data_IF_367595302469
#
_entry.id   IF_367595302469
#
_cell.length_a   1.000
_cell.length_b   1.000
_cell.length_c   1.000
_cell.angle_alpha   90.00
_cell.angle_beta   90.00
_cell.angle_gamma   90.00
#
_symmetry.space_group_name_H-M   'P 1'
#
loop_
_entity.id
_entity.type
_entity.pdbx_description
1 polymer ?
#
# COMPACT_ATOMS: atom_id res chain seq x y z
N UNK A 1 -17.74 7.85 9.16
CA UNK A 1 -17.26 7.90 10.83
C UNK A 1 -17.53 9.23 11.21
N UNK A 2 -18.25 9.65 12.14
CA UNK A 2 -18.23 11.35 12.45
C UNK A 2 -17.03 11.87 12.86
N UNK A 3 -16.34 13.05 13.55
CA UNK A 3 -15.43 13.02 14.00
C UNK A 3 -15.10 12.54 15.51
N UNK A 4 -16.10 13.42 16.10
CA UNK A 4 -16.17 12.78 17.71
C UNK A 4 -15.98 11.28 18.01
N UNK A 5 -16.31 10.09 16.95
CA UNK A 5 -16.45 8.71 17.10
C UNK A 5 -15.25 8.46 16.35
N UNK A 6 -14.65 9.03 15.48
CA UNK A 6 -13.44 8.83 15.02
C UNK A 6 -11.98 8.84 15.68
N UNK A 7 -12.28 10.28 17.03
CA UNK A 7 -11.71 10.91 18.20
C UNK A 7 -11.19 9.48 18.83
N UNK A 8 -12.37 8.88 19.25
CA UNK A 8 -11.99 7.95 20.20
C UNK A 8 -11.10 6.68 19.71
N UNK A 9 -11.12 6.44 18.73
CA UNK A 9 -10.33 5.49 18.19
C UNK A 9 -9.26 5.31 17.34
N UNK A 10 -8.86 6.80 16.64
CA UNK A 10 -7.58 7.54 16.23
C UNK A 10 -6.62 7.19 16.94
N UNK A 11 -6.20 6.33 17.95
CA UNK A 11 -4.86 6.59 19.13
C UNK A 11 -3.82 5.70 18.64
N UNK A 12 -3.82 5.32 17.51
CA UNK A 12 -2.36 4.44 16.37
C UNK A 12 -2.68 2.69 16.80
N UNK A 13 -4.03 2.67 17.34
CA UNK A 13 -4.04 1.26 17.21
C UNK A 13 -4.75 0.13 16.15
N UNK A 14 -3.83 -0.84 15.64
CA UNK A 14 -4.27 -1.77 14.69
C UNK A 14 -5.54 -2.16 14.74
N UNK A 15 -6.56 -2.42 13.85
CA UNK A 15 -7.82 -2.87 13.63
C UNK A 15 -7.96 -4.09 12.29
N UNK A 16 -7.88 -5.41 12.80
CA UNK A 16 -8.58 -6.14 11.77
C UNK A 16 -9.50 -5.37 10.91
N UNK A 17 -9.72 -5.97 9.40
CA UNK A 17 -10.51 -5.59 8.54
C UNK A 17 -11.99 -5.86 9.16
N UNK A 18 -12.59 -7.15 9.72
CA UNK A 18 -13.64 -7.01 10.55
C UNK A 18 -14.48 -6.29 11.69
N UNK A 19 -13.31 -5.37 12.24
CA UNK A 19 -13.82 -4.41 13.01
C UNK A 19 -13.55 -3.23 12.84
N UNK A 20 -12.55 -2.92 11.53
CA UNK A 20 -12.73 -1.51 10.78
C UNK A 20 -13.74 -1.24 9.97
N UNK A 21 -14.68 -2.34 9.83
CA UNK A 21 -16.03 -2.40 8.91
C UNK A 21 -17.20 -2.14 10.03
N UNK A 22 -17.05 -2.94 10.95
CA UNK A 22 -17.82 -2.40 11.99
C UNK A 22 -18.08 -1.06 12.41
N UNK A 23 -16.60 -0.62 12.71
CA UNK A 23 -16.46 0.73 13.07
C UNK A 23 -16.66 1.88 12.25
N UNK A 24 -17.18 1.41 10.59
CA UNK A 24 -17.15 2.49 9.63
C UNK A 24 -15.69 3.10 9.31
N UNK A 25 -15.17 2.14 9.19
CA UNK A 25 -13.07 2.71 8.69
C UNK A 25 -13.51 2.17 7.41
N UNK A 26 -13.60 1.18 6.60
CA UNK A 26 -13.50 1.06 5.94
C UNK A 26 -15.38 0.14 5.19
N UNK A 27 -15.47 0.63 3.72
CA UNK A 27 -16.93 -0.13 3.41
C UNK A 27 -17.28 -1.58 3.29
N UNK A 28 -16.39 -2.01 2.48
CA UNK A 28 -16.55 -3.15 2.41
C UNK A 28 -15.39 -4.31 2.83
N UNK A 29 -15.72 -5.79 3.12
CA UNK A 29 -14.47 -6.65 3.44
C UNK A 29 -13.70 -7.22 1.43
N UNK A 30 -12.96 -7.38 1.04
CA UNK A 30 -12.78 -8.18 0.06
C UNK A 30 -11.36 -7.93 -0.33
N UNK A 31 -10.67 -8.72 -1.23
CA UNK A 31 -9.26 -8.68 -1.53
C UNK A 31 -9.17 -7.63 -2.73
N UNK A 32 -8.35 -7.85 -3.13
CA UNK A 32 -8.01 -6.66 -4.61
C UNK A 32 -8.75 -6.93 -5.77
N UNK A 33 -9.14 -8.19 -6.30
CA UNK A 33 -10.36 -8.24 -7.39
C UNK A 33 -11.39 -7.79 -6.92
N UNK A 34 -11.60 -7.94 -5.71
CA UNK A 34 -13.22 -7.49 -5.46
C UNK A 34 -13.39 -5.80 -5.63
N UNK A 35 -11.68 -4.98 -5.48
CA UNK A 35 -11.70 -3.71 -5.11
C UNK A 35 -11.49 -3.53 -6.67
N UNK A 36 -11.03 -3.91 -7.56
CA UNK A 36 -10.90 -3.72 -9.27
C UNK A 36 -12.10 -4.10 -9.71
N UNK A 37 -12.90 -4.54 -9.25
CA UNK A 37 -14.24 -5.17 -9.88
C UNK A 37 -15.25 -3.72 -9.39
N UNK A 38 -15.18 -3.32 -8.34
CA UNK A 38 -15.88 -2.20 -7.81
C UNK A 38 -15.60 -1.17 -8.46
N UNK A 39 -14.12 -0.74 -8.93
CA UNK A 39 -13.73 0.33 -9.66
C UNK A 39 -14.23 0.42 -10.87
N UNK A 40 -14.06 -0.93 -11.41
CA UNK A 40 -14.44 -1.10 -12.80
C UNK A 40 -15.98 -0.41 -12.84
N UNK A 41 -17.05 -0.95 -12.00
CA UNK A 41 -18.47 -0.69 -12.08
C UNK A 41 -18.67 0.70 -11.78
N UNK A 42 -18.08 1.36 -10.97
CA UNK A 42 -18.20 2.83 -10.85
C UNK A 42 -18.07 3.75 -11.65
N UNK A 43 -16.91 3.17 -12.39
CA UNK A 43 -15.97 4.17 -13.67
C UNK A 43 -16.79 3.59 -15.15
N UNK A 44 -18.10 2.73 -14.76
CA UNK A 44 -18.72 2.32 -15.80
C UNK A 44 -17.78 1.71 -17.17
N UNK A 45 -16.52 0.69 -16.96
CA UNK A 45 -15.36 0.34 -17.82
C UNK A 45 -14.96 -1.21 -17.74
N UNK A 46 -16.18 -2.15 -17.72
CA UNK A 46 -16.32 -3.47 -17.76
C UNK A 46 -14.56 -4.02 -17.85
N UNK A 47 -14.60 -3.24 -19.35
CA UNK A 47 -13.32 -3.70 -20.25
C UNK A 47 -11.86 -3.07 -19.56
N UNK A 48 -11.90 -2.49 -18.66
CA UNK A 48 -10.58 -1.66 -18.61
C UNK A 48 -9.28 -3.13 -18.39
N UNK A 49 -8.08 -2.79 -19.18
CA UNK A 49 -7.01 -3.62 -18.65
C UNK A 49 -6.45 -2.89 -17.32
N UNK A 50 -5.99 -4.13 -16.40
CA UNK A 50 -4.96 -3.64 -15.66
C UNK A 50 -3.73 -3.84 -16.29
N UNK A 51 -2.76 -2.60 -15.27
CA UNK A 51 -1.31 -2.45 -15.04
C UNK A 51 -1.01 -2.63 -13.82
N UNK A 52 -0.15 -3.99 -13.27
CA UNK A 52 0.41 -4.08 -12.23
C UNK A 52 1.92 -2.73 -12.72
N UNK A 53 1.78 -2.01 -11.79
CA UNK A 53 3.20 -0.72 -12.03
C UNK A 53 4.12 -1.39 -10.68
N UNK A 54 5.07 -1.73 -11.10
CA UNK A 54 6.41 -2.06 -10.08
C UNK A 54 6.95 -0.87 -10.28
N UNK A 55 7.29 -0.50 -9.04
CA UNK A 55 8.16 0.55 -8.56
C UNK A 55 9.52 0.46 -9.21
N UNK A 56 9.91 1.58 -10.11
CA UNK A 56 11.01 1.65 -10.57
C UNK A 56 11.96 2.17 -10.11
N UNK A 57 13.11 1.20 -9.58
CA UNK A 57 14.08 1.38 -8.72
C UNK A 57 14.91 1.57 -9.52
N UNK A 58 15.26 3.19 -9.16
CA UNK A 58 15.98 3.84 -10.15
C UNK A 58 17.12 3.48 -10.96
N UNK A 59 17.55 4.15 -11.77
CA UNK A 59 18.72 3.92 -12.81
C UNK A 59 19.84 3.19 -11.92
N UNK A 60 20.16 4.10 -11.09
CA UNK A 60 21.48 3.91 -10.66
C UNK A 60 21.57 2.90 -9.20
N UNK A 61 20.69 2.41 -8.65
CA UNK A 61 20.37 1.05 -7.94
C UNK A 61 20.19 0.36 -8.78
N UNK A 62 19.76 -0.26 -9.02
CA UNK A 62 20.36 -1.34 -10.92
C UNK A 62 21.62 -1.66 -10.83
N UNK A 63 22.61 -0.20 -11.39
CA UNK A 63 23.29 -0.23 -11.53
C UNK A 63 24.42 -0.77 -10.69
N UNK A 64 24.30 0.13 -9.59
CA UNK A 64 25.32 -0.06 -8.31
C UNK A 64 25.18 -1.32 -7.69
N UNK A 65 24.03 -2.25 -7.49
CA UNK A 65 23.46 -3.26 -7.26
C UNK A 65 24.22 -4.64 -7.81
N UNK A 66 24.80 -4.61 -9.09
CA UNK A 66 25.46 -5.18 -10.21
C UNK A 66 27.01 -5.55 -10.07
N UNK A 67 27.05 -4.09 -9.75
CA UNK A 67 28.92 -4.27 -9.31
C UNK A 67 29.04 -4.41 -7.54
N UNK A 68 28.22 -4.16 -6.81
CA UNK A 68 28.69 -4.68 -5.24
C UNK A 68 28.12 -5.49 -4.71
N UNK A 69 28.47 -6.71 -4.26
CA UNK A 69 27.85 -7.62 -3.58
C UNK A 69 26.95 -7.44 -2.35
N UNK A 70 26.19 -7.85 -2.02
CA UNK A 70 25.01 -6.83 -0.86
C UNK A 70 24.96 -6.28 -0.03
N UNK A 71 26.41 -7.07 0.53
CA UNK A 71 26.60 -6.35 2.32
C UNK A 71 27.16 -5.19 2.28
N UNK A 72 27.90 -4.39 1.26
CA UNK A 72 28.37 -2.77 1.45
C UNK A 72 27.07 -1.91 1.58
N UNK A 73 26.13 -2.39 1.17
CA UNK A 73 24.52 -1.49 1.39
C UNK A 73 24.52 -0.37 3.00
N UNK A 74 24.46 -1.28 3.53
CA UNK A 74 24.10 -0.82 5.52
C UNK A 74 25.17 -0.81 5.72
N UNK A 75 26.57 -0.95 5.69
CA UNK A 75 27.91 -0.75 5.65
C UNK A 75 28.49 1.09 5.48
N UNK A 76 27.88 1.45 4.18
CA UNK A 76 27.83 2.83 3.82
C UNK A 76 26.58 3.61 3.94
N UNK A 77 25.44 3.41 5.10
CA UNK A 77 24.55 4.27 5.78
C UNK A 77 24.99 4.05 6.98
N UNK A 78 26.01 3.27 7.70
CA UNK A 78 26.60 3.62 8.93
C UNK A 78 27.64 4.87 8.87
N UNK A 79 28.35 4.68 7.33
CA UNK A 79 29.30 5.72 7.23
C UNK A 79 29.19 7.35 7.24
N UNK A 80 27.80 7.67 6.64
CA UNK A 80 27.36 8.65 6.38
C UNK A 80 26.14 9.26 7.44
N UNK A 81 26.75 8.54 8.51
CA UNK A 81 25.77 9.09 9.80
C UNK A 81 26.69 9.18 10.73
#
# INVERSE_FOLDING_TARGET
INEEKLRQIADGRVFTGRKAKELGLVDELGNLQDAINKAKELARVPDARIYYVEERRGFLRRLFEEELNTDYTFMLYYLMK
#
